data_IF_388791201384
#
_entry.id   IF_388791201384
#
_cell.length_a   1.000
_cell.length_b   1.000
_cell.length_c   1.000
_cell.angle_alpha   90.00
_cell.angle_beta   90.00
_cell.angle_gamma   90.00
#
_symmetry.space_group_name_H-M   'P 1'
#
loop_
_entity.id
_entity.type
_entity.pdbx_description
1 polymer ?
#
# COMPACT_ATOMS: atom_id res chain seq x y z
N UNK A 1 -65.42 -8.40 -19.85
CA UNK A 1 -66.09 -9.18 -21.44
C UNK A 1 -65.18 -8.44 -22.40
N UNK A 2 -65.08 -9.03 -23.55
CA UNK A 2 -63.58 -9.45 -24.30
C UNK A 2 -62.93 -8.58 -25.20
N UNK A 3 -62.04 -8.70 -25.63
CA UNK A 3 -61.40 -8.99 -27.04
C UNK A 3 -60.21 -9.75 -27.43
N UNK A 4 -59.93 -10.60 -27.78
CA UNK A 4 -59.37 -11.09 -28.34
C UNK A 4 -59.03 -10.62 -30.12
N UNK A 5 -58.04 -10.73 -30.48
CA UNK A 5 -57.04 -11.32 -31.76
C UNK A 5 -56.37 -11.48 -31.87
N UNK A 6 -55.37 -12.02 -31.87
CA UNK A 6 -55.04 -13.19 -33.01
C UNK A 6 -54.27 -13.12 -34.40
N UNK A 7 -53.11 -13.27 -34.03
CA UNK A 7 -52.26 -13.66 -35.01
C UNK A 7 -51.67 -13.16 -36.03
N UNK A 8 -50.48 -12.75 -36.73
CA UNK A 8 -50.17 -13.53 -38.04
C UNK A 8 -48.38 -13.56 -37.80
N UNK A 9 -48.14 -15.01 -37.91
CA UNK A 9 -46.58 -15.19 -38.31
C UNK A 9 -46.29 -14.99 -39.95
N UNK A 10 -44.90 -14.18 -39.78
CA UNK A 10 -44.62 -14.55 -41.12
C UNK A 10 -43.14 -14.64 -41.27
N UNK A 11 -42.78 -15.84 -41.46
CA UNK A 11 -41.21 -16.99 -41.83
C UNK A 11 -40.63 -15.49 -42.54
N UNK A 12 -39.53 -14.93 -42.48
CA UNK A 12 -38.62 -14.49 -43.72
C UNK A 12 -37.12 -15.48 -43.33
N UNK A 13 -36.99 -16.31 -43.82
CA UNK A 13 -36.05 -17.37 -44.05
C UNK A 13 -35.16 -16.40 -45.11
N UNK A 14 -33.93 -15.87 -44.29
CA UNK A 14 -32.78 -15.41 -45.30
C UNK A 14 -31.95 -16.04 -45.36
N UNK A 15 -31.68 -16.59 -46.60
CA UNK A 15 -30.53 -17.67 -46.81
C UNK A 15 -29.33 -16.98 -47.05
N UNK A 16 -28.58 -17.33 -46.62
CA UNK A 16 -27.15 -16.88 -46.81
C UNK A 16 -26.54 -17.80 -47.86
N UNK A 17 -25.90 -17.03 -48.77
CA UNK A 17 -25.21 -17.82 -49.91
C UNK A 17 -23.91 -17.59 -49.41
N UNK A 18 -23.65 -18.69 -49.53
CA UNK A 18 -22.25 -19.35 -49.58
C UNK A 18 -21.60 -19.40 -50.87
N UNK A 19 -20.48 -17.92 -50.88
CA UNK A 19 -19.52 -18.28 -51.98
C UNK A 19 -18.57 -16.55 -51.64
N UNK A 20 -17.46 -17.13 -51.91
CA UNK A 20 -16.26 -15.65 -51.81
C UNK A 20 -15.32 -15.05 -50.77
N UNK A 21 -14.75 -15.88 -49.91
CA UNK A 21 -13.54 -15.87 -49.82
C UNK A 21 -12.78 -15.85 -50.57
N UNK A 22 -12.29 -14.74 -51.07
CA UNK A 22 -11.04 -14.59 -51.68
C UNK A 22 -9.62 -14.32 -50.62
N UNK A 23 -9.09 -15.19 -51.12
CA UNK A 23 -7.56 -15.09 -50.19
C UNK A 23 -7.16 -14.02 -50.80
N UNK A 24 -6.59 -12.80 -50.00
CA UNK A 24 -5.58 -11.62 -50.13
C UNK A 24 -4.48 -12.38 -50.24
N UNK A 25 -3.08 -12.46 -51.07
CA UNK A 25 -1.99 -12.66 -50.45
C UNK A 25 -1.38 -12.13 -48.98
N UNK A 26 -0.98 -12.37 -48.64
CA UNK A 26 0.54 -12.11 -47.48
C UNK A 26 1.02 -11.46 -48.04
N UNK A 27 1.43 -9.57 -48.08
CA UNK A 27 2.28 -8.89 -48.00
C UNK A 27 3.41 -9.26 -46.54
N UNK A 28 4.43 -10.17 -46.92
CA UNK A 28 5.61 -9.83 -46.25
C UNK A 28 5.64 -8.49 -45.98
N UNK A 29 5.66 -7.58 -44.85
CA UNK A 29 6.12 -6.52 -43.85
C UNK A 29 6.80 -7.09 -43.23
N UNK A 30 8.31 -6.59 -43.97
CA UNK A 30 9.13 -7.30 -43.01
C UNK A 30 9.29 -5.98 -42.01
N UNK A 31 9.23 -6.14 -40.82
CA UNK A 31 9.43 -5.16 -39.73
C UNK A 31 10.77 -5.81 -39.18
N UNK A 32 11.71 -4.28 -38.84
CA UNK A 32 12.53 -4.51 -38.14
C UNK A 32 12.67 -5.27 -36.92
N UNK A 33 12.60 -6.11 -36.85
CA UNK A 33 13.57 -6.74 -35.54
C UNK A 33 14.43 -6.22 -34.68
N UNK A 34 13.73 -4.91 -34.04
CA UNK A 34 14.37 -4.41 -32.65
C UNK A 34 14.14 -4.94 -31.94
N UNK A 35 14.77 -5.75 -31.16
CA UNK A 35 14.78 -6.04 -30.38
C UNK A 35 15.13 -5.10 -29.28
N UNK A 36 14.22 -5.11 -28.52
CA UNK A 36 14.03 -4.00 -27.18
C UNK A 36 15.58 -4.54 -26.50
N UNK A 37 16.57 -4.53 -26.70
CA UNK A 37 17.34 -4.27 -25.97
C UNK A 37 17.60 -3.44 -24.49
N UNK A 38 16.90 -4.03 -23.74
CA UNK A 38 16.62 -4.10 -22.18
C UNK A 38 17.81 -2.81 -21.74
N UNK A 39 16.78 -1.36 -22.23
CA UNK A 39 17.19 -0.39 -20.71
C UNK A 39 17.14 -1.16 -19.16
N UNK A 40 17.63 -2.24 -18.72
CA UNK A 40 17.73 -2.74 -17.62
C UNK A 40 18.49 -1.64 -16.71
N UNK A 41 18.39 -0.57 -16.43
CA UNK A 41 18.28 -0.10 -15.54
C UNK A 41 18.30 -0.45 -14.42
N UNK A 42 19.34 -0.88 -13.45
CA UNK A 42 19.51 -1.48 -12.36
C UNK A 42 18.64 -0.72 -11.50
N UNK A 43 17.68 -1.41 -11.28
CA UNK A 43 16.54 -0.86 -10.51
C UNK A 43 16.95 -1.58 -9.48
N UNK A 44 17.21 -1.08 -8.26
CA UNK A 44 17.53 -1.48 -7.37
C UNK A 44 16.39 -1.16 -6.66
N UNK A 45 15.70 -2.43 -6.46
CA UNK A 45 15.03 -2.91 -5.68
C UNK A 45 14.74 -3.01 -4.12
N UNK A 46 13.94 -2.32 -3.17
CA UNK A 46 13.91 -1.76 -2.04
C UNK A 46 12.77 -3.74 -1.44
N UNK A 47 13.82 -3.97 -0.33
CA UNK A 47 13.33 -4.22 0.64
C UNK A 47 12.64 -4.17 1.75
N UNK A 48 11.17 -4.61 2.00
CA UNK A 48 10.02 -4.36 3.16
C UNK A 48 10.21 -5.52 3.66
N UNK A 49 10.88 -5.95 4.91
CA UNK A 49 10.17 -6.87 5.65
C UNK A 49 9.75 -6.08 7.33
N UNK A 50 9.58 -5.31 7.38
CA UNK A 50 8.75 -4.55 8.51
C UNK A 50 7.70 -3.11 8.40
N UNK A 51 6.81 -3.21 9.44
CA UNK A 51 6.30 -1.22 8.97
C UNK A 51 7.16 -0.63 9.12
N UNK A 52 8.08 -0.53 9.86
CA UNK A 52 9.54 0.51 10.29
C UNK A 52 10.16 0.87 8.58
N UNK A 53 10.34 0.19 7.79
CA UNK A 53 11.26 -0.61 6.76
C UNK A 53 10.21 0.54 5.76
N UNK A 54 8.61 -0.16 5.63
CA UNK A 54 7.40 0.69 4.68
C UNK A 54 7.53 1.94 5.12
N UNK A 55 7.37 2.81 6.19
CA UNK A 55 7.57 4.17 6.66
C UNK A 55 8.49 5.26 5.94
N UNK A 56 10.07 4.46 6.73
CA UNK A 56 10.70 4.80 6.07
C UNK A 56 11.46 5.13 4.47
N UNK A 57 10.60 3.54 3.76
CA UNK A 57 10.78 3.89 2.70
C UNK A 57 9.84 5.16 2.08
N UNK A 58 8.77 5.50 2.50
CA UNK A 58 7.58 6.26 1.77
C UNK A 58 8.32 7.46 2.02
N UNK A 59 9.19 7.36 3.44
CA UNK A 59 9.72 8.90 3.43
C UNK A 59 10.90 9.29 2.63
N UNK A 60 11.78 8.45 2.05
CA UNK A 60 12.27 8.47 1.25
C UNK A 60 12.15 8.54 -0.23
N UNK A 61 10.59 7.97 -0.78
CA UNK A 61 10.37 8.51 -1.89
C UNK A 61 9.43 9.46 -1.41
N UNK A 62 9.35 10.64 -0.53
CA UNK A 62 8.70 11.38 -0.34
C UNK A 62 7.04 11.39 -0.61
N UNK A 63 6.48 9.91 -0.11
CA UNK A 63 5.50 9.96 0.08
C UNK A 63 4.64 9.70 1.27
N UNK A 64 4.39 11.37 1.32
CA UNK A 64 4.16 12.36 2.96
C UNK A 64 2.88 11.83 3.54
N UNK A 65 1.68 11.66 2.20
CA UNK A 65 0.41 11.30 2.91
C UNK A 65 0.46 9.68 3.19
N UNK A 66 1.05 8.75 2.51
CA UNK A 66 1.30 7.26 2.86
C UNK A 66 1.30 7.16 3.97
N UNK A 67 2.85 7.90 3.87
CA UNK A 67 3.46 8.12 5.52
C UNK A 67 2.49 8.40 6.88
N UNK A 68 1.84 9.46 6.60
CA UNK A 68 0.90 9.74 7.60
C UNK A 68 -0.35 8.68 7.84
N UNK A 69 -0.84 8.63 6.78
CA UNK A 69 -1.56 7.54 6.89
C UNK A 69 -1.12 6.26 7.47
N UNK A 70 0.15 5.55 7.49
CA UNK A 70 0.82 4.79 8.08
C UNK A 70 1.00 5.02 9.90
N UNK A 71 1.32 5.92 9.65
CA UNK A 71 1.58 6.12 10.92
C UNK A 71 0.41 6.56 12.05
N UNK A 72 -0.63 7.13 11.56
CA UNK A 72 -1.74 7.52 12.19
C UNK A 72 -2.90 7.02 12.26
N UNK A 73 -3.21 6.21 11.05
CA UNK A 73 -4.63 5.76 10.55
C UNK A 73 -4.60 4.65 10.33
N UNK A 74 -3.38 3.76 10.82
CA UNK A 74 -3.42 2.20 10.11
C UNK A 74 -2.83 1.62 11.46
N UNK A 75 -3.45 0.52 11.83
CA UNK A 75 -3.03 0.10 12.98
C UNK A 75 -2.47 -1.81 12.42
N UNK A 76 -1.71 -1.96 12.94
CA UNK A 76 -0.70 -3.07 12.07
C UNK A 76 -1.56 -4.28 12.95
N UNK A 77 -1.77 -5.42 12.46
CA UNK A 77 -2.61 -6.54 12.96
C UNK A 77 -1.42 -7.93 12.65
N UNK A 78 -0.61 -7.97 11.37
CA UNK A 78 0.29 -8.25 10.98
C UNK A 78 1.15 -8.05 9.62
N UNK A 79 2.22 -8.28 10.00
CA UNK A 79 3.32 -8.18 8.62
C UNK A 79 3.85 -9.21 8.14
N UNK A 80 4.29 -9.69 6.81
CA UNK A 80 5.02 -10.96 6.09
C UNK A 80 5.17 -10.15 4.95
N UNK A 81 6.48 -10.73 4.14
CA UNK A 81 6.79 -10.29 3.32
C UNK A 81 5.70 -10.86 2.39
N UNK A 82 5.07 -9.39 0.98
CA UNK A 82 3.79 -9.65 0.19
C UNK A 82 2.89 -9.19 0.91
N UNK A 83 2.59 -9.41 2.01
CA UNK A 83 1.28 -9.66 2.42
C UNK A 83 1.33 -8.36 4.35
N UNK A 84 0.15 -7.58 3.87
CA UNK A 84 -0.03 -6.92 4.86
C UNK A 84 -1.44 -6.47 5.43
N UNK A 85 -1.69 -7.52 6.57
CA UNK A 85 -2.82 -7.35 7.39
C UNK A 85 -3.06 -6.26 8.51
N UNK A 86 -3.72 -5.59 8.16
CA UNK A 86 -4.33 -4.07 8.66
C UNK A 86 -5.79 -3.83 9.10
N UNK A 87 -5.85 -3.18 10.36
CA UNK A 87 -7.20 -2.19 10.51
C UNK A 87 -7.14 -0.94 10.47
N UNK A 88 -8.17 -0.41 10.42
CA UNK A 88 -7.89 1.68 10.23
C UNK A 88 -9.22 2.46 10.81
N UNK A 89 -8.32 3.28 11.15
CA UNK A 89 -9.61 4.20 11.64
C UNK A 89 -10.38 4.55 10.47
N UNK A 90 -11.61 5.54 10.71
CA UNK A 90 -12.37 6.60 10.00
C UNK A 90 -11.68 7.66 9.11
N UNK A 91 -10.39 8.25 9.67
CA UNK A 91 -9.77 9.05 8.71
C UNK A 91 -8.67 8.53 7.90
N UNK A 92 -8.73 7.06 7.29
CA UNK A 92 -7.97 6.16 5.89
C UNK A 92 -8.59 7.11 5.27
N UNK A 93 -7.57 7.47 4.11
CA UNK A 93 -8.17 8.00 2.96
C UNK A 93 -8.94 6.72 2.00
N UNK A 94 -9.52 6.51 1.76
CA UNK A 94 -10.52 5.52 0.67
C UNK A 94 -9.36 4.83 -0.61
N UNK A 95 -8.90 5.82 -0.69
CA UNK A 95 -7.55 5.25 -1.68
C UNK A 95 -6.44 4.58 -1.22
N UNK A 96 -6.27 4.58 0.09
CA UNK A 96 -4.74 4.07 0.34
C UNK A 96 -4.59 3.04 0.24
N UNK A 97 -5.09 1.99 0.58
CA UNK A 97 -4.58 0.45 -0.30
C UNK A 97 -4.27 0.22 -1.68
N UNK A 98 -5.56 1.23 -2.26
CA UNK A 98 -5.10 1.19 -3.95
C UNK A 98 -3.62 1.91 -4.17
N UNK A 99 -2.75 3.13 -3.57
CA UNK A 99 -2.01 3.93 -3.88
C UNK A 99 -0.81 2.81 -3.16
N UNK A 100 -0.99 2.62 -1.82
CA UNK A 100 -0.05 1.43 -1.33
C UNK A 100 0.45 0.37 -1.73
N UNK A 101 -0.49 -0.27 -2.49
CA UNK A 101 -0.43 -1.39 -3.27
C UNK A 101 0.45 -1.47 -4.70
N UNK A 102 -0.16 -0.06 -5.59
CA UNK A 102 1.03 0.24 -6.50
C UNK A 102 2.18 1.15 -6.31
N UNK A 103 2.74 1.71 -5.06
CA UNK A 103 3.34 2.55 -5.05
C UNK A 103 4.91 1.04 -4.51
N UNK A 104 4.06 -0.15 -3.93
CA UNK A 104 4.72 -1.59 -2.97
C UNK A 104 5.09 -1.96 -4.32
N UNK A 105 4.37 -2.26 -5.04
CA UNK A 105 4.66 -3.12 -6.53
C UNK A 105 5.91 -2.52 -7.16
N UNK A 106 5.60 -1.03 -7.67
CA UNK A 106 6.94 0.04 -7.98
C UNK A 106 8.31 -0.06 -7.03
N UNK A 107 8.11 -0.40 -6.02
CA UNK A 107 9.77 -0.06 -5.13
C UNK A 107 10.51 -1.48 -5.12
N UNK A 108 9.54 -2.13 -4.35
CA UNK A 108 9.81 -3.46 -4.49
C UNK A 108 10.02 -4.68 -5.97
N UNK A 109 9.07 -4.35 -6.98
CA UNK A 109 9.13 -5.78 -8.05
C UNK A 109 8.09 -6.26 -7.08
N UNK A 110 7.50 -7.02 -6.19
CA UNK A 110 6.81 -7.64 -5.40
C UNK A 110 5.01 -7.06 -5.52
N UNK A 111 4.34 -7.71 -6.04
CA UNK A 111 3.04 -7.88 -5.70
C UNK A 111 2.96 -7.96 -4.23
N UNK A 112 2.29 -6.96 -3.31
CA UNK A 112 1.35 -6.88 -2.23
C UNK A 112 0.16 -7.28 -1.73
N UNK A 113 -0.28 -8.10 -1.24
CA UNK A 113 -1.83 -8.57 -1.03
C UNK A 113 -1.72 -7.26 0.78
N UNK A 114 -2.86 -6.34 0.24
CA UNK A 114 -3.15 -5.36 1.80
C UNK A 114 -4.34 -6.21 1.85
N UNK A 115 -4.77 -6.68 3.67
CA UNK A 115 -6.06 -6.89 3.93
C UNK A 115 -6.25 -6.28 4.65
N UNK A 116 -7.69 -5.49 4.96
CA UNK A 116 -8.28 -4.81 5.79
C UNK A 116 -9.34 -5.59 6.76
N UNK A 117 -9.11 -5.79 8.19
CA UNK A 117 -9.69 -7.06 9.13
C UNK A 117 -10.41 -5.55 9.60
N UNK A 118 -11.73 -6.14 9.84
CA UNK A 118 -12.50 -5.27 11.29
C UNK A 118 -11.95 -5.18 12.53
N UNK A 119 -11.10 -6.23 12.76
CA UNK A 119 -10.80 -6.70 14.28
C UNK A 119 -9.50 -5.46 14.96
N UNK A 120 -10.07 -5.15 16.05
CA UNK A 120 -9.16 -4.13 16.38
C UNK A 120 -7.75 -4.31 16.89
N UNK A 121 -6.86 -3.92 15.81
CA UNK A 121 -5.36 -3.96 15.60
C UNK A 121 -4.81 -3.56 16.62
N UNK A 122 -3.41 -3.87 16.37
CA UNK A 122 -2.47 -2.82 17.63
C UNK A 122 -2.52 -1.53 17.72
N UNK A 123 -1.97 -0.72 19.12
CA UNK A 123 -1.91 0.97 18.70
C UNK A 123 -1.30 1.22 17.07
N UNK A 124 -1.64 2.00 17.08
CA UNK A 124 -1.00 2.98 15.77
C UNK A 124 0.59 3.19 16.12
N UNK A 125 0.70 3.02 14.72
CA UNK A 125 2.69 3.35 14.90
C UNK A 125 3.02 4.69 15.75
N UNK A 126 2.22 5.77 15.64
CA UNK A 126 2.67 7.07 16.01
C UNK A 126 2.51 6.56 17.70
N UNK A 127 1.24 5.76 18.56
CA UNK A 127 1.07 5.74 19.27
C UNK A 127 2.05 4.92 19.98
N UNK A 128 2.17 3.83 19.53
CA UNK A 128 3.34 3.31 19.84
C UNK A 128 4.81 3.51 20.39
N UNK A 129 5.09 4.32 19.29
CA UNK A 129 6.42 5.45 19.14
C UNK A 129 6.31 6.10 20.40
N UNK A 130 4.86 6.91 20.62
CA UNK A 130 4.95 8.36 21.85
C UNK A 130 5.17 7.11 23.13
N UNK A 131 4.54 5.74 23.44
CA UNK A 131 4.59 5.04 24.09
C UNK A 131 5.97 4.83 24.95
N UNK A 132 6.79 4.48 24.06
CA UNK A 132 7.95 3.86 24.52
C UNK A 132 8.90 5.05 24.45
N UNK A 133 8.94 6.10 23.83
CA UNK A 133 9.24 7.77 24.57
C UNK A 133 8.70 7.88 25.57
N UNK A 134 7.99 8.06 25.98
CA UNK A 134 7.19 8.26 27.69
C UNK A 134 7.84 6.97 28.02
N UNK A 135 8.02 5.65 27.36
CA UNK A 135 8.38 4.81 28.91
C UNK A 135 10.15 4.98 29.20
N UNK A 136 10.81 5.30 28.21
CA UNK A 136 11.89 5.47 28.29
C UNK A 136 12.34 7.18 29.38
N UNK A 137 11.68 7.83 29.30
CA UNK A 137 12.09 9.26 30.17
C UNK A 137 11.46 8.86 31.45
N UNK A 138 10.09 7.90 31.53
CA UNK A 138 10.06 7.49 33.12
C UNK A 138 11.18 6.27 33.83
N UNK A 139 11.31 5.66 33.00
CA UNK A 139 12.77 5.08 33.20
C UNK A 139 13.95 6.15 33.91
N UNK A 140 14.57 6.85 32.86
CA UNK A 140 15.30 8.18 33.30
C UNK A 140 15.07 8.85 34.69
N UNK A 141 13.67 8.88 34.46
CA UNK A 141 13.26 9.64 35.91
C UNK A 141 13.63 9.16 36.78
N UNK A 142 13.82 7.79 36.98
CA UNK A 142 13.81 7.26 38.75
C UNK A 142 15.32 6.77 38.72
N UNK A 143 16.27 7.26 37.54
CA UNK A 143 17.81 6.87 37.95
C UNK A 143 18.11 8.22 38.91
N UNK A 144 19.00 7.90 40.04
CA UNK A 144 19.59 8.46 40.72
C UNK A 144 20.15 9.54 40.25
N UNK A 145 20.63 9.79 39.43
CA UNK A 145 21.19 10.91 38.66
C UNK A 145 19.98 12.38 38.26
N UNK A 146 18.80 11.64 38.06
CA UNK A 146 18.00 12.45 37.02
C UNK A 146 17.79 13.34 38.54
N UNK A 147 17.58 12.34 39.67
CA UNK A 147 17.20 13.16 41.52
C UNK A 147 18.28 14.20 41.61
N UNK A 148 19.50 13.44 41.49
CA UNK A 148 20.69 14.62 42.04
C UNK A 148 20.86 16.07 40.77
N UNK A 149 19.76 15.92 39.45
CA UNK A 149 20.00 16.85 38.80
C UNK A 149 19.14 17.82 39.33
N UNK A 150 17.44 17.14 39.67
CA UNK A 150 16.50 17.75 39.76
C UNK A 150 16.65 18.92 41.21
N UNK A 151 17.50 18.28 42.52
CA UNK A 151 17.80 18.53 43.80
C UNK A 151 18.99 20.25 43.30
N UNK A 152 19.55 19.99 42.22
CA UNK A 152 20.35 21.28 41.53
C UNK A 152 19.07 22.48 40.64
N UNK A 153 18.85 21.64 39.94
CA UNK A 153 17.60 21.82 39.12
C UNK A 153 16.34 21.89 39.51
N UNK A 154 15.50 22.54 39.82
CA UNK A 154 14.19 22.19 40.35
C UNK A 154 13.11 22.66 39.74
N UNK A 155 13.35 23.86 38.99
CA UNK A 155 12.71 23.86 37.44
C UNK A 155 13.09 22.97 36.11
N UNK A 156 14.30 21.93 36.37
CA UNK A 156 14.76 21.17 34.88
C UNK A 156 13.71 20.10 34.53
N UNK A 157 13.29 20.02 33.26
CA UNK A 157 13.06 18.81 32.75
C UNK A 157 13.19 17.96 31.75
N UNK A 158 13.57 16.53 32.20
CA UNK A 158 13.47 15.85 30.92
C UNK A 158 12.84 15.69 29.85
N UNK A 159 13.08 16.60 28.47
CA UNK A 159 12.28 16.30 27.32
C UNK A 159 12.60 15.25 26.36
N UNK A 160 13.59 14.65 26.35
CA UNK A 160 14.26 13.46 25.30
C UNK A 160 15.39 12.72 25.84
N UNK A 161 15.48 11.48 25.38
CA UNK A 161 16.18 10.78 26.30
C UNK A 161 16.90 9.76 24.43
N UNK A 162 17.94 10.38 24.08
CA UNK A 162 18.61 9.54 22.94
C UNK A 162 19.75 8.51 23.64
N UNK A 163 19.40 7.49 22.92
CA UNK A 163 20.04 6.03 23.22
C UNK A 163 21.53 6.50 22.84
N UNK A 164 22.76 6.46 23.21
CA UNK A 164 24.06 6.83 22.60
C UNK A 164 24.28 5.04 22.58
N UNK A 165 24.68 4.55 21.40
CA UNK A 165 25.18 3.22 21.02
C UNK A 165 26.52 3.30 21.64
#
# INVERSE_FOLDING_TARGET
NPNKKSINESNDEVKISKDQIKTTSQTKIDLPSTKPESLIKNIKLDKVLSLEDLISLCSQKKEIHLKYDLENNVNLIKFMEGKIDISFNEKLDKNFVRSLSEKLIKWTGTRWVITLAREVGQKTFAETKNIKKETLINQEKKKEIYKKFKDVFHDGELLKVDKTD
#
